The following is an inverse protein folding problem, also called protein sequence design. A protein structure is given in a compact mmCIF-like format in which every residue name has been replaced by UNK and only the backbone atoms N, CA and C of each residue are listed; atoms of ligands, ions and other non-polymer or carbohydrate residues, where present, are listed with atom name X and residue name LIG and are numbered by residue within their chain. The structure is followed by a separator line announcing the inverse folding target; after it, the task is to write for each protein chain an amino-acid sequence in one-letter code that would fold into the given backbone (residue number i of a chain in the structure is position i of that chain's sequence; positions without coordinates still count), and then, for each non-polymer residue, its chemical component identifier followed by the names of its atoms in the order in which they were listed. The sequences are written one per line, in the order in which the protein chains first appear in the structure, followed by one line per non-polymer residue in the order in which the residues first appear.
data_IF_934843621945
#
_entry.id   IF_934843621945
#
_cell.length_a   1.000
_cell.length_b   1.000
_cell.length_c   1.000
_cell.angle_alpha   90.00
_cell.angle_beta   90.00
_cell.angle_gamma   90.00
#
_symmetry.space_group_name_H-M   'P 1'
#
loop_
_entity.id
_entity.type
_entity.pdbx_description
1 polymer ?
#
# COMPACT_ATOMS: atom_id res chain seq x y z
N UNK A 1 -19.23 -7.95 7.41
CA UNK A 1 -18.08 -6.77 7.68
C UNK A 1 -17.80 -6.43 6.46
N UNK A 2 -17.04 -4.85 6.72
CA UNK A 2 -16.58 -4.80 5.65
C UNK A 2 -15.35 -5.16 5.64
N UNK A 3 -15.04 -6.03 4.23
CA UNK A 3 -13.43 -6.33 4.05
C UNK A 3 -12.10 -5.00 3.93
N UNK A 4 -11.22 -4.91 4.39
CA UNK A 4 -10.21 -3.62 3.50
C UNK A 4 -8.90 -4.39 4.04
N UNK A 5 -8.49 -4.05 2.25
CA UNK A 5 -6.97 -4.68 1.91
C UNK A 5 -6.29 -3.13 1.93
N UNK A 6 -4.92 -3.01 2.86
CA UNK A 6 -4.21 -2.25 2.59
C UNK A 6 -3.21 -2.81 1.26
N UNK A 7 -2.98 -2.19 0.51
CA UNK A 7 -1.97 -2.14 -1.01
C UNK A 7 -1.07 -1.35 -0.96
N UNK A 8 0.62 -1.86 -0.72
CA UNK A 8 1.64 -1.45 -0.53
C UNK A 8 2.15 -1.31 -1.80
N UNK A 9 2.67 -0.43 -2.86
CA UNK A 9 2.70 -0.56 -4.25
C UNK A 9 4.39 0.24 -4.14
N UNK A 10 5.29 -1.03 -4.28
CA UNK A 10 6.61 -1.20 -4.26
C UNK A 10 7.36 -1.61 -5.09
N UNK A 11 7.30 -1.06 -6.32
CA UNK A 11 8.41 -1.14 -7.87
C UNK A 11 9.86 -1.39 -7.47
N UNK A 12 10.50 -2.04 -7.85
CA UNK A 12 11.91 -2.23 -8.27
C UNK A 12 12.57 -0.83 -8.56
N UNK A 13 11.84 -0.38 -9.65
CA UNK A 13 12.62 0.85 -10.66
C UNK A 13 12.63 2.10 -10.36
N UNK A 14 12.77 2.46 -9.11
CA UNK A 14 12.72 3.37 -8.73
C UNK A 14 13.89 4.81 -8.95
N UNK A 15 13.30 5.72 -9.93
CA UNK A 15 13.77 6.68 -10.75
C UNK A 15 14.11 8.08 -9.50
N UNK A 16 13.37 8.15 -8.81
CA UNK A 16 14.21 9.71 -7.69
C UNK A 16 15.53 9.12 -6.82
N UNK A 17 15.28 7.90 -6.64
CA UNK A 17 16.07 7.38 -5.60
C UNK A 17 16.16 5.36 -6.10
N UNK A 18 17.29 5.10 -6.68
CA UNK A 18 17.69 3.74 -6.96
C UNK A 18 17.60 2.81 -5.90
N UNK A 19 16.79 1.60 -5.36
CA UNK A 19 16.37 1.03 -4.32
C UNK A 19 15.59 1.77 -2.79
N UNK A 20 14.67 3.03 -3.16
CA UNK A 20 14.43 3.80 -2.16
C UNK A 20 13.87 3.19 -0.98
N UNK A 21 12.73 2.19 -1.63
CA UNK A 21 11.67 1.39 -1.00
C UNK A 21 12.44 0.36 0.20
N UNK A 22 13.81 0.14 0.08
CA UNK A 22 14.66 -0.52 0.32
C UNK A 22 15.51 0.30 1.46
N UNK A 23 16.15 1.41 1.29
CA UNK A 23 17.00 2.61 1.93
C UNK A 23 16.30 2.62 3.54
N UNK A 24 17.07 2.52 4.30
CA UNK A 24 17.00 2.86 5.90
C UNK A 24 16.60 4.23 6.14
N UNK A 25 15.65 4.53 6.71
CA UNK A 25 15.31 5.92 7.35
C UNK A 25 14.91 5.37 8.99
N UNK A 26 15.59 6.10 9.68
CA UNK A 26 15.57 5.52 11.27
C UNK A 26 15.64 4.21 11.31
N UNK A 27 16.80 3.42 10.82
CA UNK A 27 17.32 2.48 11.19
C UNK A 27 16.13 1.12 10.71
N UNK A 28 15.06 1.37 9.62
CA UNK A 28 13.75 0.61 9.09
C UNK A 28 13.94 1.16 7.77
N UNK A 29 13.94 -0.24 6.57
CA UNK A 29 13.60 0.12 4.99
C UNK A 29 12.52 0.75 5.28
N UNK A 30 12.53 1.73 3.91
CA UNK A 30 11.23 2.69 3.81
C UNK A 30 9.83 2.10 3.82
N UNK A 31 9.95 1.07 3.18
CA UNK A 31 8.81 0.15 3.12
C UNK A 31 8.26 -0.10 4.22
N UNK A 32 8.97 -0.64 4.94
CA UNK A 32 8.54 -0.70 6.49
C UNK A 32 7.29 -0.29 7.12
N UNK A 33 7.56 1.40 6.96
CA UNK A 33 6.78 2.35 8.08
C UNK A 33 5.63 2.13 7.35
N UNK A 34 4.80 1.66 5.74
CA UNK A 34 3.63 1.56 4.88
C UNK A 34 3.28 0.26 5.59
N UNK A 35 3.97 -0.71 6.07
CA UNK A 35 3.50 -1.90 6.52
C UNK A 35 3.45 -1.86 7.48
N UNK A 36 3.73 -1.65 8.39
CA UNK A 36 3.47 -0.84 10.13
C UNK A 36 2.18 0.04 9.77
N UNK A 37 1.77 0.41 9.16
CA UNK A 37 0.50 1.49 9.44
C UNK A 37 -0.59 0.52 9.21
N UNK A 38 -0.40 -0.18 8.10
CA UNK A 38 -1.16 -1.19 7.23
C UNK A 38 -1.69 -2.25 8.56
N UNK A 39 -0.40 -2.84 9.12
CA UNK A 39 -0.41 -3.25 10.52
C UNK A 39 -0.99 -3.65 11.92
N UNK A 40 -0.96 -2.37 12.02
CA UNK A 40 -1.36 -1.25 13.55
C UNK A 40 -3.07 -0.97 13.08
N UNK A 41 -3.62 -0.98 12.09
CA UNK A 41 -4.65 -0.47 11.98
C UNK A 41 -5.86 -1.89 12.58
N UNK A 42 -6.40 -1.25 13.28
CA UNK A 42 -7.57 -1.89 13.58
C UNK A 42 -8.75 -2.55 12.76
N UNK A 43 -9.06 -1.95 11.65
CA UNK A 43 -9.71 -2.06 10.62
C UNK A 43 -9.49 -2.59 9.37
N UNK A 44 -8.09 -2.58 9.34
CA UNK A 44 -7.55 -3.64 8.47
C UNK A 44 -7.35 -4.85 8.02
N UNK A 45 -7.75 -6.02 7.23
CA UNK A 45 -7.84 -6.84 7.57
C UNK A 45 -6.42 -7.39 6.72
N UNK A 46 -6.13 -7.14 5.69
CA UNK A 46 -4.81 -8.04 5.26
C UNK A 46 -4.22 -6.14 4.81
N UNK A 47 -2.77 -6.82 4.76
CA UNK A 47 -1.81 -5.99 4.18
C UNK A 47 -1.28 -7.01 3.12
N UNK A 48 -0.94 -6.08 1.83
CA UNK A 48 -0.07 -6.74 0.53
C UNK A 48 0.63 -6.15 -0.06
N UNK A 49 2.21 -6.12 -0.25
CA UNK A 49 2.77 -5.47 -1.23
C UNK A 49 2.93 -6.21 -2.17
N UNK A 50 2.79 -5.09 -3.30
CA UNK A 50 2.48 -6.02 -4.90
C UNK A 50 4.04 -4.93 -5.38
N UNK A 51 5.01 -5.60 -5.65
CA UNK A 51 6.10 -5.50 -6.21
C UNK A 51 6.61 -6.38 -7.47
N UNK A 52 7.29 -5.96 -8.12
CA UNK A 52 8.52 -6.52 -9.58
C UNK A 52 9.70 -7.18 -9.07
N UNK A 53 10.10 -6.73 -7.71
CA UNK A 53 11.32 -7.39 -7.00
C UNK A 53 11.48 -8.41 -6.05
N UNK A 54 12.12 -9.26 -6.23
CA UNK A 54 12.08 -10.28 -5.46
C UNK A 54 12.90 -9.74 -3.80
N UNK A 55 14.15 -8.94 -3.84
CA UNK A 55 14.41 -8.02 -2.89
C UNK A 55 13.32 -7.56 -1.97
N UNK A 56 12.31 -6.59 -3.08
CA UNK A 56 11.68 -5.68 -1.84
C UNK A 56 10.29 -6.98 -1.16
N UNK A 57 10.13 -8.31 -2.20
CA UNK A 57 9.39 -9.01 -1.87
C UNK A 57 9.67 -9.55 -0.10
N UNK A 58 10.94 -9.89 -0.10
CA UNK A 58 11.69 -10.96 0.81
C UNK A 58 11.57 -9.50 2.10
N UNK A 59 12.08 -8.87 2.05
CA UNK A 59 11.86 -7.80 3.10
C UNK A 59 10.57 -7.12 3.14
N UNK A 60 9.11 -7.57 2.23
CA UNK A 60 8.00 -7.18 2.72
C UNK A 60 7.56 -8.29 4.02
N UNK A 61 7.71 -9.43 3.38
CA UNK A 61 7.62 -10.47 4.15
C UNK A 61 7.94 -10.53 5.86
N UNK A 62 9.48 -10.10 5.57
CA UNK A 62 10.16 -10.19 6.89
C UNK A 62 9.58 -9.21 7.87
N UNK A 63 8.78 -8.33 7.27
CA UNK A 63 7.90 -7.10 8.09
C UNK A 63 6.71 -7.27 8.16
N UNK A 64 6.00 -8.45 7.51
CA UNK A 64 4.71 -9.15 7.69
C UNK A 64 3.46 -8.71 6.94
N UNK A 65 4.48 -8.16 5.40
CA UNK A 65 3.16 -7.81 4.94
C UNK A 65 3.07 -9.66 3.69
N UNK A 66 1.81 -9.54 3.29
CA UNK A 66 1.45 -10.67 2.15
C UNK A 66 1.94 -10.26 0.74
N UNK A 67 2.73 -11.32 0.11
CA UNK A 67 3.03 -11.28 -1.08
C UNK A 67 2.25 -12.98 -1.92
N UNK A 68 1.05 -12.37 -2.51
CA UNK A 68 0.42 -13.45 -2.89
C UNK A 68 0.99 -13.61 -4.32
N UNK A 69 1.32 -12.97 -4.93
CA UNK A 69 1.85 -12.80 -6.72
C UNK A 69 3.13 -12.02 -6.39
N UNK A 70 3.94 -12.21 -7.86
CA UNK A 70 4.61 -11.20 -8.06
C UNK A 70 3.89 -10.26 -9.57
N UNK A 71 4.32 -8.69 -9.45
CA UNK A 71 3.45 -8.09 -10.15
C UNK A 71 4.45 -8.31 -11.35
N UNK A 72 3.60 -8.27 -12.59
CA UNK A 72 4.06 -8.42 -14.20
C UNK A 72 5.19 -6.62 -14.22
N UNK A 73 6.05 -7.14 -14.71
CA UNK A 73 7.28 -6.42 -15.19
C UNK A 73 6.87 -4.98 -16.56
N UNK A 74 5.45 -5.13 -16.87
CA UNK A 74 4.79 -4.28 -17.42
C UNK A 74 3.75 -3.34 -16.50
N UNK A 75 3.61 -3.93 -15.54
CA UNK A 75 2.45 -2.74 -14.59
C UNK A 75 3.93 -1.95 -13.30
N UNK A 76 5.37 -2.98 -13.93
CA UNK A 76 6.03 -1.79 -12.87
C UNK A 76 6.79 -0.85 -13.57
N UNK A 77 6.19 -0.40 -15.08
CA UNK A 77 6.79 0.40 -16.03
C UNK A 77 6.86 2.32 -15.26
N UNK A 78 7.70 2.94 -15.35
CA UNK A 78 7.36 4.64 -15.01
C UNK A 78 6.05 5.02 -15.27
N UNK A 79 5.65 4.70 -17.00
CA UNK A 79 4.20 5.15 -17.23
C UNK A 79 3.44 4.39 -16.81
N UNK A 80 3.67 3.10 -16.09
CA UNK A 80 2.26 2.25 -16.21
C UNK A 80 1.07 3.59 -14.93
N UNK A 81 -0.06 3.15 -15.46
CA UNK A 81 -0.87 3.72 -14.51
C UNK A 81 -0.92 2.80 -12.93
N UNK A 82 -1.42 3.79 -11.45
CA UNK A 82 -1.31 3.02 -10.48
C UNK A 82 -2.68 1.97 -10.61
N UNK A 83 -3.78 2.43 -11.58
CA UNK A 83 -4.97 1.44 -11.70
C UNK A 83 -4.83 -0.14 -12.15
N UNK A 84 -3.89 -0.15 -13.54
CA UNK A 84 -3.42 -1.13 -13.33
C UNK A 84 -2.78 -2.59 -12.50
N UNK A 85 -1.81 -2.03 -11.79
CA UNK A 85 -1.70 -2.96 -10.85
C UNK A 85 -2.72 -3.38 -9.93
N UNK A 86 -3.46 -2.22 -9.60
CA UNK A 86 -4.52 -2.35 -8.47
C UNK A 86 -5.50 -3.04 -8.71
N UNK A 87 -6.14 -3.54 -10.41
CA UNK A 87 -7.06 -4.10 -11.23
C UNK A 87 -6.13 -5.62 -10.78
N UNK A 88 -4.88 -5.87 -11.36
CA UNK A 88 -3.90 -6.98 -11.19
C UNK A 88 -4.65 -7.47 -9.98
N UNK A 89 -4.21 -6.71 -8.99
CA UNK A 89 -4.10 -7.06 -7.24
C UNK A 89 -5.50 -7.80 -7.61
N UNK A 90 -6.76 -6.87 -7.59
CA UNK A 90 -7.73 -7.52 -7.50
C UNK A 90 -8.07 -8.41 -8.06
N UNK A 91 -8.40 -8.82 -9.30
CA UNK A 91 -7.95 -9.71 -10.10
C UNK A 91 -7.60 -10.93 -9.48
N UNK A 92 -5.78 -10.73 -9.42
CA UNK A 92 -5.60 -11.74 -8.52
C UNK A 92 -5.91 -12.83 -7.41
N UNK A 93 -6.34 -11.69 -6.68
CA UNK A 93 -7.00 -12.19 -5.11
C UNK A 93 -8.65 -12.59 -5.04
N UNK A 94 -9.50 -11.97 -5.98
CA UNK A 94 -10.61 -12.88 -6.67
C UNK A 94 -10.21 -14.19 -7.22
N UNK A 95 -9.66 -14.41 -7.78
CA UNK A 95 -9.06 -16.10 -7.96
C UNK A 95 -8.85 -16.92 -7.10
N UNK A 96 -8.65 -16.50 -5.95
CA UNK A 96 -7.94 -17.11 -4.40
C UNK A 96 -9.63 -17.09 -3.49
N UNK A 97 -10.26 -16.41 -4.37
CA UNK A 97 -12.23 -16.37 -3.22
C UNK A 97 -11.81 -15.17 -2.91
N UNK A 98 -11.12 -14.24 -2.66
CA UNK A 98 -10.81 -13.17 -1.83
C UNK A 98 -11.25 -11.61 -2.94
N UNK A 99 -12.37 -11.07 -2.18
CA UNK A 99 -12.60 -9.35 -2.72
C UNK A 99 -12.89 -8.24 -1.62
N UNK A 100 -12.18 -7.24 -1.88
CA UNK A 100 -12.19 -6.19 -0.79
C UNK A 100 -13.18 -5.77 -1.18
N UNK A 101 -14.28 -5.01 -0.08
CA UNK A 101 -14.80 -3.99 -0.39
C UNK A 101 -14.30 -2.64 -0.47
N UNK A 102 -13.00 -2.31 0.49
CA UNK A 102 -12.36 -1.18 0.88
C UNK A 102 -10.97 -1.48 0.43
N UNK A 103 -9.71 -0.32 -0.63
CA UNK A 103 -8.52 -0.79 -0.70
C UNK A 103 -7.75 0.66 -0.60
N UNK A 104 -7.04 0.57 0.61
CA UNK A 104 -6.56 1.45 1.51
C UNK A 104 -4.96 1.85 0.58
N UNK A 105 -4.52 2.66 -0.45
CA UNK A 105 -3.21 3.03 -1.10
C UNK A 105 -2.44 2.88 -0.07
N UNK A 106 -1.13 2.29 0.31
CA UNK A 106 -0.40 3.00 1.95
C UNK A 106 1.55 3.38 0.96
N UNK A 107 1.86 4.22 0.30
CA UNK A 107 2.70 4.43 -0.37
C UNK A 107 3.73 4.67 0.29
N UNK A 108 4.87 3.95 0.11
CA UNK A 108 6.18 3.79 0.54
C UNK A 108 6.97 5.58 1.29
N UNK A 109 6.46 5.96 -0.11
CA UNK A 109 7.12 7.14 0.11
C UNK A 109 6.62 8.37 0.97
N UNK A 110 5.42 8.07 1.85
CA UNK A 110 5.37 9.23 2.45
C UNK A 110 5.29 8.13 3.84
N UNK A 111 6.63 8.03 4.28
CA UNK A 111 6.76 6.92 5.75
C UNK A 111 5.79 7.50 6.91
N UNK A 112 5.84 8.77 7.28
CA UNK A 112 5.71 9.48 8.38
C UNK A 112 3.95 9.45 8.27
N UNK A 113 3.10 8.72 8.96
CA UNK A 113 1.78 8.90 9.36
C UNK A 113 1.56 8.92 10.74
N UNK A 114 0.59 9.43 11.02
CA UNK A 114 0.06 9.69 12.04
C UNK A 114 -0.53 8.16 12.37
N UNK A 115 -0.57 7.70 14.07
CA UNK A 115 -1.28 6.80 14.25
C UNK A 115 -2.66 6.52 14.46
N UNK A 116 -3.30 5.75 13.69
CA UNK A 116 -4.77 5.94 13.53
C UNK A 116 -5.13 6.45 12.47
N UNK A 117 -4.46 7.59 11.61
CA UNK A 117 -4.54 7.54 10.68
C UNK A 117 -5.57 6.78 9.44
N UNK A 118 -5.42 5.78 9.51
CA UNK A 118 -5.36 4.63 8.45
C UNK A 118 -6.96 4.48 9.13
N UNK A 119 -7.14 3.86 10.43
CA UNK A 119 -8.79 3.66 10.91
C UNK A 119 -9.58 4.78 10.70
N UNK A 120 -8.83 6.40 11.02
CA UNK A 120 -9.64 7.14 11.07
C UNK A 120 -10.56 7.43 9.14
N UNK A 121 -9.58 7.35 8.35
CA UNK A 121 -9.63 7.08 6.95
C UNK A 121 -10.53 6.14 6.36
N UNK A 122 -10.60 5.22 6.94
CA UNK A 122 -11.31 3.79 6.36
C UNK A 122 -12.66 3.84 6.92
N UNK A 123 -12.84 4.07 8.35
CA UNK A 123 -14.03 5.00 9.40
C UNK A 123 -14.76 6.04 8.37
N UNK A 124 -14.30 7.23 8.03
CA UNK A 124 -14.97 7.92 7.21
C UNK A 124 -15.57 7.53 5.69
N UNK A 125 -14.86 6.46 4.95
CA UNK A 125 -15.51 5.73 4.32
C UNK A 125 -16.98 5.13 4.44
N UNK A 126 -16.41 4.22 5.61
CA UNK A 126 -17.83 3.11 5.99
C UNK A 126 -18.98 4.03 6.69
N UNK A 127 -18.39 5.40 7.41
CA UNK A 127 -19.82 5.88 7.45
C UNK A 127 -20.63 7.00 6.60
N UNK A 128 -19.79 7.37 5.27
CA UNK A 128 -20.30 8.25 4.10
C UNK A 128 -20.46 7.06 3.17
N UNK A 129 -21.58 6.61 2.63
CA UNK A 129 -22.00 5.23 1.89
C UNK A 129 -22.00 6.16 0.44
N UNK A 130 -21.68 7.32 0.68
CA UNK A 130 -22.14 8.07 -0.64
C UNK A 130 -20.63 8.57 -1.00
N UNK A 131 -19.92 7.98 -0.24
CA UNK A 131 -18.37 8.89 -0.82
C UNK A 131 -17.38 7.72 -0.87
N UNK A 132 -17.12 7.57 -2.46
CA UNK A 132 -16.84 6.80 -3.08
C UNK A 132 -14.71 6.48 -2.89
N UNK A 133 -14.44 7.73 -2.03
CA UNK A 133 -12.90 7.34 -2.42
C UNK A 133 -12.67 9.00 -0.83
N UNK A 134 -11.35 8.55 -0.23
CA UNK A 134 -11.15 9.78 0.92
C UNK A 134 -9.47 9.35 0.51
N UNK A 135 -8.92 11.04 1.05
CA UNK A 135 -7.66 11.37 0.29
C UNK A 135 -7.58 12.25 1.62
N UNK A 136 -5.79 11.53 2.11
CA UNK A 136 -5.02 12.90 3.16
C UNK A 136 -4.69 13.84 2.30
N UNK A 137 -4.79 15.25 2.87
CA UNK A 137 -4.27 16.57 2.52
C UNK A 137 -3.76 17.07 3.46
N UNK A 138 -2.80 18.00 2.83
CA UNK A 138 -1.81 18.71 4.30
C UNK A 138 -1.93 20.12 3.85
N UNK A 139 -2.62 21.49 4.11
CA UNK A 139 -2.26 22.66 4.29
C UNK A 139 -1.15 23.01 3.35
N UNK A 140 -0.63 23.53 2.50
CA UNK A 140 0.82 23.68 1.83
C UNK A 140 0.91 24.94 2.85
N UNK A 141 2.79 24.79 3.83
CA UNK A 141 2.84 25.40 4.56
C UNK A 141 3.35 26.79 3.62
N UNK A 142 3.25 27.38 3.39
CA UNK A 142 2.98 29.08 3.34
C UNK A 142 3.12 29.90 4.42
N UNK A 143 4.13 29.75 5.39
CA UNK A 143 4.53 31.17 5.78
C UNK A 143 5.24 32.30 5.54
#
# INVERSE_FOLDING_TARGET
MTEVLAVIPARGGSKGLPGKNLRLLAGHPLIAYSIAAGLQSQLVDRVICSTDSEEIADVARKYGAEIPFMRPSELAQDHSPDIDFFLHTIETLAATGYRPDIIVQLRPTDPIRKPGLVDEAVQMLIDNIDAHSVRTITEPGYS
#
